data_IF_223620508235
#
_entry.id   IF_223620508235
#
_cell.length_a   1.000
_cell.length_b   1.000
_cell.length_c   1.000
_cell.angle_alpha   90.00
_cell.angle_beta   90.00
_cell.angle_gamma   90.00
#
_symmetry.space_group_name_H-M   'P 1'
#
loop_
_entity.id
_entity.type
_entity.pdbx_description
1 polymer ?
#
# COMPACT_ATOMS: atom_id res chain seq x y z
N UNK A 1 15.59 -10.23 9.64
CA UNK A 1 14.08 -10.14 8.35
C UNK A 1 13.44 -8.84 8.60
N UNK A 2 13.23 -8.15 7.98
CA UNK A 2 11.88 -6.88 8.26
C UNK A 2 10.76 -7.54 7.60
N UNK A 3 9.92 -7.08 8.22
CA UNK A 3 8.53 -6.57 7.57
C UNK A 3 8.25 -5.31 7.45
N UNK A 4 7.77 -4.90 6.75
CA UNK A 4 6.88 -3.86 6.45
C UNK A 4 5.14 -3.86 6.63
N UNK A 5 4.94 -2.51 6.80
CA UNK A 5 3.55 -2.58 7.12
C UNK A 5 2.47 -3.85 7.59
N UNK A 6 2.90 -4.88 8.68
CA UNK A 6 3.06 -5.40 9.46
C UNK A 6 1.64 -5.64 9.63
N UNK A 7 0.94 -6.41 9.13
CA UNK A 7 -0.97 -6.30 9.85
C UNK A 7 -1.52 -7.67 9.58
N UNK A 8 -2.37 -8.30 10.89
CA UNK A 8 -3.30 -9.16 11.11
C UNK A 8 -4.24 -8.78 10.08
N UNK A 9 -5.08 -9.03 8.89
CA UNK A 9 -6.27 -9.20 8.18
C UNK A 9 -6.99 -10.28 8.68
N UNK A 10 -6.34 -11.84 8.55
CA UNK A 10 -7.57 -12.92 8.57
C UNK A 10 -6.61 -13.64 9.71
N UNK A 11 -7.88 -14.83 10.72
CA UNK A 11 -7.15 -15.51 11.25
C UNK A 11 -6.24 -16.40 10.88
N UNK A 12 -5.86 -16.75 9.35
CA UNK A 12 -5.04 -17.54 8.51
C UNK A 12 -3.75 -17.14 8.75
N UNK A 13 -3.51 -15.78 8.63
CA UNK A 13 -2.32 -14.96 9.37
C UNK A 13 -1.57 -15.12 10.20
N UNK A 14 -2.67 -15.20 11.24
CA UNK A 14 -2.41 -15.89 12.93
C UNK A 14 -1.48 -17.44 12.99
N UNK A 15 -2.18 -18.00 12.21
CA UNK A 15 -1.71 -19.67 11.96
C UNK A 15 -0.71 -19.97 11.55
N UNK A 16 -0.35 -18.73 10.07
CA UNK A 16 0.72 -18.85 10.01
C UNK A 16 2.02 -18.40 10.42
N UNK A 17 1.68 -17.42 10.98
CA UNK A 17 2.63 -16.21 11.29
C UNK A 17 3.33 -17.22 12.73
N UNK A 18 2.70 -17.61 13.64
CA UNK A 18 3.17 -17.45 15.07
C UNK A 18 3.71 -19.18 14.87
N UNK A 19 3.61 -20.13 14.13
CA UNK A 19 4.97 -21.27 14.01
C UNK A 19 6.12 -20.56 12.88
N UNK A 20 5.99 -19.87 11.87
CA UNK A 20 7.08 -18.92 11.60
C UNK A 20 7.95 -18.27 12.29
N UNK A 21 7.52 -16.84 13.21
CA UNK A 21 7.64 -16.49 13.83
C UNK A 21 8.76 -17.32 15.33
N UNK A 22 8.03 -18.07 15.46
CA UNK A 22 8.57 -19.20 16.83
C UNK A 22 10.15 -19.81 15.95
N UNK A 23 10.21 -20.36 14.49
CA UNK A 23 11.43 -20.92 13.93
C UNK A 23 12.50 -19.73 13.78
N UNK A 24 12.11 -18.67 13.38
CA UNK A 24 12.79 -17.44 12.78
C UNK A 24 13.66 -17.22 14.25
N UNK A 25 12.91 -17.06 15.76
CA UNK A 25 13.98 -16.85 17.13
C UNK A 25 14.54 -17.49 17.20
N UNK A 26 14.10 -19.09 17.29
CA UNK A 26 14.82 -20.44 17.22
C UNK A 26 16.51 -20.88 17.25
N UNK A 27 16.36 -20.03 15.80
CA UNK A 27 17.33 -20.16 14.67
C UNK A 27 18.29 -18.39 15.05
N UNK A 28 17.89 -17.59 16.08
CA UNK A 28 18.62 -16.65 16.54
C UNK A 28 18.32 -15.31 15.25
N UNK A 29 17.26 -15.44 14.57
CA UNK A 29 17.21 -14.55 13.19
C UNK A 29 16.67 -12.91 14.28
N UNK A 30 17.10 -11.96 13.81
CA UNK A 30 16.33 -10.78 14.56
C UNK A 30 15.42 -10.32 13.71
N UNK A 31 14.17 -10.07 14.05
CA UNK A 31 12.61 -9.04 13.28
C UNK A 31 12.60 -8.16 13.79
N UNK A 32 12.63 -7.44 12.40
CA UNK A 32 12.29 -6.18 12.66
C UNK A 32 11.11 -6.00 12.31
N UNK A 33 9.79 -5.28 12.23
CA UNK A 33 8.56 -5.22 12.20
C UNK A 33 8.37 -3.80 12.25
N UNK A 34 7.34 -2.82 11.01
CA UNK A 34 6.51 -1.75 11.41
C UNK A 34 5.00 -1.78 11.04
N UNK A 35 4.90 -1.38 11.76
CA UNK A 35 2.85 -1.33 12.03
C UNK A 35 2.43 -0.13 12.20
N UNK A 36 1.24 0.37 11.91
CA UNK A 36 0.18 1.56 11.99
C UNK A 36 -0.52 0.86 13.01
N UNK A 37 -0.50 -0.28 13.92
CA UNK A 37 -1.40 -0.55 14.73
C UNK A 37 -0.13 -1.08 15.97
N UNK A 38 -0.42 -1.22 17.58
CA UNK A 38 0.05 -1.70 18.87
C UNK A 38 0.02 -2.99 18.24
N UNK A 39 0.83 -3.82 18.92
CA UNK A 39 0.50 -5.44 18.81
C UNK A 39 -0.46 -6.05 19.33
N UNK A 40 -1.26 -5.66 20.16
CA UNK A 40 -2.77 -6.02 20.81
C UNK A 40 -4.04 -5.20 19.96
N UNK A 41 -3.65 -4.16 19.08
CA UNK A 41 -4.25 -4.09 18.07
C UNK A 41 -4.26 -4.65 16.44
N UNK A 42 -3.08 -5.58 16.22
CA UNK A 42 -3.29 -5.94 14.78
C UNK A 42 -4.24 -6.91 14.68
N UNK A 43 -5.40 -7.50 15.47
CA UNK A 43 -6.40 -8.16 14.35
C UNK A 43 -7.37 -7.75 15.36
N UNK A 44 -8.04 -5.74 15.64
CA UNK A 44 -9.05 -5.98 16.07
C UNK A 44 -10.01 -6.39 15.61
N UNK A 45 -11.49 -6.83 16.64
CA UNK A 45 -12.71 -6.77 16.15
C UNK A 45 -12.56 -8.59 15.26
N UNK A 46 -11.30 -9.05 14.97
CA UNK A 46 -11.44 -10.33 14.51
C UNK A 46 -12.00 -11.66 14.81
N UNK A 47 -12.07 -12.36 13.94
CA UNK A 47 -13.15 -13.71 14.47
C UNK A 47 -12.41 -14.72 15.03
N UNK A 48 -12.69 -15.29 16.20
CA UNK A 48 -12.04 -16.07 17.41
C UNK A 48 -11.34 -15.46 17.75
N UNK A 49 -10.64 -13.67 17.72
CA UNK A 49 -9.20 -13.02 18.68
C UNK A 49 -8.88 -13.29 19.84
N UNK A 50 -9.91 -13.94 20.54
CA UNK A 50 -9.15 -14.42 21.89
C UNK A 50 -8.63 -15.87 22.09
N UNK A 51 -8.67 -16.66 20.84
CA UNK A 51 -7.99 -17.73 20.59
C UNK A 51 -6.80 -17.70 19.97
N UNK A 52 -6.52 -17.05 19.37
CA UNK A 52 -5.22 -16.79 18.11
C UNK A 52 -4.13 -15.41 18.34
N UNK A 53 -5.13 -14.69 18.81
CA UNK A 53 -4.09 -13.21 19.41
C UNK A 53 -2.88 -13.66 20.55
N UNK A 54 -4.07 -13.78 21.83
CA UNK A 54 -2.65 -13.99 22.84
C UNK A 54 -1.49 -14.91 22.44
N UNK A 55 -1.72 -16.25 21.81
CA UNK A 55 -0.10 -16.92 21.94
C UNK A 55 0.51 -15.91 21.12
N UNK A 56 -0.14 -15.38 19.88
CA UNK A 56 0.85 -14.41 18.77
C UNK A 56 1.44 -13.13 19.61
N UNK A 57 0.85 -12.81 20.26
CA UNK A 57 1.36 -11.66 21.49
C UNK A 57 2.53 -11.99 22.19
N UNK A 58 2.16 -13.11 23.18
CA UNK A 58 3.23 -13.83 23.66
C UNK A 58 4.60 -13.78 23.18
N UNK A 59 4.56 -14.61 21.35
CA UNK A 59 5.78 -14.68 21.11
C UNK A 59 6.35 -13.16 20.71
N UNK A 60 5.46 -12.48 20.42
CA UNK A 60 6.22 -11.05 19.98
C UNK A 60 6.67 -10.15 21.58
N UNK A 61 5.57 -10.43 22.21
CA UNK A 61 6.31 -9.58 23.98
C UNK A 61 7.55 -10.48 24.32
N UNK A 62 7.71 -11.27 24.44
CA UNK A 62 9.15 -12.82 24.59
C UNK A 62 10.24 -11.98 24.11
N UNK A 63 9.95 -11.89 22.46
CA UNK A 63 11.28 -12.04 21.36
C UNK A 63 11.52 -10.44 20.96
N UNK A 64 10.04 -9.86 21.10
CA UNK A 64 10.59 -8.33 19.98
C UNK A 64 10.37 -7.08 21.37
N UNK A 65 11.26 -6.06 21.33
CA UNK A 65 10.86 -4.83 22.25
C UNK A 65 10.02 -3.94 21.25
N UNK A 66 8.72 -3.58 21.88
CA UNK A 66 7.92 -2.95 20.79
C UNK A 66 8.49 -1.21 21.35
N UNK A 67 8.54 -1.08 20.00
CA UNK A 67 8.80 0.54 20.15
C UNK A 67 7.25 1.33 19.74
N UNK A 68 6.80 2.39 20.37
CA UNK A 68 5.44 3.12 20.09
C UNK A 68 6.41 5.09 19.21
N UNK A 69 6.60 4.63 17.72
CA UNK A 69 6.42 5.69 17.61
C UNK A 69 5.60 7.20 16.99
N UNK A 70 5.92 7.61 17.70
CA UNK A 70 5.26 9.00 18.29
C UNK A 70 5.96 10.31 17.32
N UNK A 71 5.50 10.85 16.02
CA UNK A 71 6.12 12.14 16.11
C UNK A 71 4.60 13.19 15.64
N UNK A 72 5.23 14.35 15.97
CA UNK A 72 4.31 15.37 15.96
C UNK A 72 4.58 15.60 14.12
N UNK A 73 5.00 15.79 13.75
CA UNK A 73 5.67 15.98 12.44
C UNK A 73 5.27 14.91 11.39
N UNK A 74 4.16 15.38 11.14
CA UNK A 74 4.36 14.19 9.87
C UNK A 74 5.31 14.31 8.58
N UNK A 75 6.10 13.78 8.34
CA UNK A 75 7.14 14.15 7.25
C UNK A 75 6.68 13.65 6.02
N UNK A 76 5.68 13.33 5.68
CA UNK A 76 4.76 13.26 3.84
C UNK A 76 4.70 14.91 4.23
N UNK A 77 3.50 15.27 4.57
CA UNK A 77 3.28 16.70 4.64
C UNK A 77 4.74 17.65 4.72
N UNK A 78 5.54 17.38 5.91
CA UNK A 78 7.38 18.51 5.46
C UNK A 78 7.90 18.00 3.68
N UNK A 79 7.75 17.19 3.20
CA UNK A 79 8.00 16.70 2.30
C UNK A 79 7.34 17.83 1.10
N UNK A 80 5.86 17.55 1.01
CA UNK A 80 5.08 18.15 0.37
C UNK A 80 5.10 19.76 0.49
N UNK A 81 5.56 19.88 1.67
CA UNK A 81 5.85 22.01 1.83
C UNK A 81 7.09 22.39 1.21
N UNK A 82 7.95 21.41 1.15
CA UNK A 82 9.52 21.51 0.19
C UNK A 82 9.41 21.02 -0.54
N UNK A 83 8.45 20.59 -1.22
CA UNK A 83 8.46 20.26 -3.33
C UNK A 83 7.50 20.87 -3.66
N UNK A 84 8.10 22.02 -4.48
CA UNK A 84 7.09 22.20 -5.85
C UNK A 84 6.05 21.36 -6.38
N UNK A 85 6.00 20.04 -6.65
CA UNK A 85 5.34 19.63 -7.23
C UNK A 85 4.56 18.17 -6.06
N UNK A 86 4.15 18.84 -4.63
CA UNK A 86 3.85 18.04 -4.14
C UNK A 86 2.80 17.19 -3.64
N UNK A 87 2.30 15.75 -4.37
CA UNK A 87 1.93 14.46 -4.07
C UNK A 87 0.08 15.20 -4.82
N UNK A 88 -0.46 15.96 -5.64
CA UNK A 88 -1.30 16.44 -6.26
C UNK A 88 -2.66 15.71 -6.32
N UNK A 89 -3.29 15.82 -4.71
CA UNK A 89 -4.87 15.60 -4.84
C UNK A 89 -5.42 17.18 -5.29
N UNK A 90 -6.06 17.32 -6.31
CA UNK A 90 -6.42 18.50 -6.84
C UNK A 90 -8.68 18.29 -6.62
N UNK A 91 -8.78 19.14 -5.61
CA UNK A 91 -10.02 19.33 -5.36
C UNK A 91 -10.48 21.08 -4.98
N UNK A 92 -11.50 21.70 -5.44
CA UNK A 92 -12.18 21.46 -6.73
C UNK A 92 -11.84 21.27 -7.74
N UNK A 93 -12.39 20.25 -8.73
CA UNK A 93 -11.46 19.88 -10.17
C UNK A 93 -11.25 21.05 -10.83
N UNK A 94 -10.23 21.39 -10.74
CA UNK A 94 -9.56 22.30 -12.71
C UNK A 94 -9.18 21.10 -13.13
N UNK A 95 -9.70 21.32 -14.56
CA UNK A 95 -9.13 20.46 -15.40
C UNK A 95 -7.62 20.61 -16.12
N UNK A 96 -7.46 21.99 -16.27
CA UNK A 96 -6.55 21.97 -16.87
C UNK A 96 -5.20 22.50 -15.77
N UNK A 97 -5.33 22.12 -14.60
CA UNK A 97 -4.45 21.53 -13.64
C UNK A 97 -3.80 19.85 -13.95
N UNK A 98 -5.04 19.23 -14.24
CA UNK A 98 -4.41 17.99 -14.12
C UNK A 98 -3.96 17.65 -15.60
N UNK A 99 -4.18 18.55 -16.70
CA UNK A 99 -3.65 18.56 -18.24
C UNK A 99 -2.15 19.10 -18.30
N UNK A 100 -2.08 19.87 -17.17
CA UNK A 100 -0.74 20.75 -17.14
C UNK A 100 0.26 19.35 -16.29
N UNK A 101 -0.28 18.55 -15.15
CA UNK A 101 0.58 17.76 -14.53
C UNK A 101 0.54 16.41 -15.47
N UNK A 102 -0.21 16.06 -16.34
CA UNK A 102 -0.12 14.99 -17.43
C UNK A 102 1.55 15.63 -18.14
N UNK A 103 1.06 16.43 -18.52
CA UNK A 103 2.31 17.01 -19.20
C UNK A 103 3.28 17.32 -18.88
N UNK A 104 3.89 17.83 -17.14
CA UNK A 104 4.54 17.48 -16.64
C UNK A 104 5.46 16.61 -16.36
N UNK A 105 4.65 16.01 -16.17
CA UNK A 105 4.82 14.13 -15.82
C UNK A 105 5.43 13.27 -16.83
N UNK A 106 4.73 13.72 -17.86
CA UNK A 106 5.54 13.18 -19.19
C UNK A 106 6.44 13.84 -19.95
N UNK A 107 6.98 14.46 -19.56
CA UNK A 107 7.62 15.73 -20.36
C UNK A 107 7.27 15.92 -21.58
N UNK A 108 6.28 16.35 -21.73
CA UNK A 108 5.33 17.30 -22.58
C UNK A 108 5.40 16.39 -23.92
N UNK A 109 5.81 14.69 -24.01
CA UNK A 109 4.77 13.75 -24.68
C UNK A 109 3.56 13.85 -23.86
N UNK A 110 2.55 13.84 -25.46
CA UNK A 110 1.08 13.40 -25.06
C UNK A 110 0.99 11.97 -25.04
N UNK A 111 -0.32 11.67 -24.37
CA UNK A 111 -0.94 10.12 -24.22
C UNK A 111 -1.29 9.62 -25.53
N UNK A 112 -1.28 8.47 -25.60
CA UNK A 112 -1.50 7.32 -26.62
C UNK A 112 -2.71 6.56 -26.14
N UNK A 113 -3.68 5.88 -26.60
CA UNK A 113 -4.84 5.00 -26.29
C UNK A 113 -3.71 3.93 -26.48
N UNK A 114 -3.93 3.00 -25.58
CA UNK A 114 -3.33 1.80 -25.60
C UNK A 114 -3.43 0.57 -24.86
N UNK A 115 -3.58 -0.42 -25.05
CA UNK A 115 -3.90 -2.07 -24.54
C UNK A 115 -2.52 -2.09 -23.44
N UNK A 116 -3.19 -2.09 -22.05
CA UNK A 116 -2.20 -2.83 -20.79
C UNK A 116 -2.43 -4.31 -20.12
N UNK A 117 -1.89 -4.63 -20.53
CA UNK A 117 -2.10 -5.89 -20.02
C UNK A 117 -2.27 -6.25 -18.21
N UNK A 118 -3.29 -6.83 -18.03
CA UNK A 118 -3.20 -6.90 -16.12
C UNK A 118 -3.79 -8.06 -15.96
N UNK A 119 -3.63 -8.49 -14.63
CA UNK A 119 -4.01 -9.83 -14.12
C UNK A 119 -4.63 -10.86 -15.33
N UNK A 120 -4.26 -12.01 -14.81
CA UNK A 120 -5.63 -13.27 -15.43
C UNK A 120 -5.64 -12.81 -17.07
N UNK A 121 -4.56 -12.77 -17.73
CA UNK A 121 -4.88 -12.82 -19.32
C UNK A 121 -5.58 -11.78 -19.52
N UNK A 122 -6.05 -10.55 -18.75
CA UNK A 122 -7.18 -9.45 -19.40
C UNK A 122 -6.19 -8.11 -19.84
N UNK A 123 -6.76 -7.34 -21.04
CA UNK A 123 -6.31 -6.09 -21.15
C UNK A 123 -7.17 -5.22 -20.69
N UNK A 124 -6.63 -4.13 -20.10
CA UNK A 124 -7.23 -2.87 -19.66
C UNK A 124 -6.77 -1.70 -20.57
N UNK A 125 -7.97 -1.30 -21.51
CA UNK A 125 -7.69 0.14 -22.22
C UNK A 125 -7.54 1.29 -21.52
N UNK A 126 -5.94 1.69 -21.59
CA UNK A 126 -5.77 3.10 -20.98
C UNK A 126 -5.92 4.63 -21.94
N UNK A 127 -6.67 5.24 -21.70
CA UNK A 127 -7.05 6.32 -22.77
C UNK A 127 -5.89 7.16 -23.14
N UNK A 128 -4.80 7.53 -21.94
CA UNK A 128 -3.75 8.00 -21.84
C UNK A 128 -2.91 7.80 -21.59
N UNK A 129 -1.64 6.85 -22.13
CA UNK A 129 -0.25 6.29 -21.75
C UNK A 129 0.68 6.79 -22.59
N UNK A 130 1.46 7.64 -21.48
CA UNK A 130 2.31 8.14 -22.16
C UNK A 130 3.43 7.44 -22.68
N UNK A 131 4.64 7.90 -23.92
CA UNK A 131 5.47 6.74 -24.55
C UNK A 131 6.13 6.42 -23.86
N UNK A 132 6.87 6.51 -22.69
CA UNK A 132 7.55 5.97 -21.57
C UNK A 132 7.05 4.55 -21.13
N UNK A 133 5.64 4.68 -21.11
CA UNK A 133 4.50 3.09 -20.72
C UNK A 133 4.64 3.42 -19.21
N UNK A 134 5.27 4.62 -18.43
CA UNK A 134 5.06 4.58 -16.59
C UNK A 134 3.64 5.71 -16.31
N UNK A 135 3.29 6.35 -17.41
CA UNK A 135 2.31 7.81 -16.45
C UNK A 135 1.33 6.85 -17.47
N UNK A 136 -0.25 6.72 -16.59
CA UNK A 136 -1.58 6.55 -17.75
C UNK A 136 -2.41 7.41 -16.31
N UNK A 137 -3.19 8.21 -17.13
CA UNK A 137 -4.28 8.69 -17.71
C UNK A 137 -5.75 8.38 -17.62
N UNK A 138 -6.76 8.42 -16.70
CA UNK A 138 -8.00 7.75 -16.39
C UNK A 138 -9.09 8.59 -16.05
N UNK A 139 -10.44 8.84 -16.35
CA UNK A 139 -10.64 9.48 -15.95
C UNK A 139 -11.53 8.60 -14.44
N UNK A 140 -12.51 9.07 -13.70
CA UNK A 140 -12.60 8.37 -12.10
C UNK A 140 -14.02 7.10 -13.26
N UNK A 141 -14.46 7.53 -13.93
CA UNK A 141 -15.40 6.46 -14.40
C UNK A 141 -14.99 5.26 -15.26
N UNK A 142 -13.45 5.49 -15.95
CA UNK A 142 -12.44 4.11 -16.55
C UNK A 142 -12.05 3.55 -15.58
N UNK A 143 -12.06 3.68 -14.30
CA UNK A 143 -11.09 3.03 -13.30
C UNK A 143 -12.63 2.52 -12.55
N UNK A 144 -13.66 3.13 -11.38
CA UNK A 144 -14.60 3.09 -10.34
C UNK A 144 -15.99 2.67 -10.78
N UNK A 145 -16.30 2.96 -12.18
CA UNK A 145 -17.55 2.14 -12.75
C UNK A 145 -17.51 0.57 -14.04
N UNK A 146 -16.04 0.45 -13.65
CA UNK A 146 -15.68 -0.93 -14.70
C UNK A 146 -15.52 -1.98 -13.55
N UNK A 147 -16.16 -3.22 -14.06
CA UNK A 147 -15.24 -4.47 -13.30
C UNK A 147 -13.66 -4.47 -12.97
N UNK A 148 -13.49 -3.74 -12.38
CA UNK A 148 -11.78 -4.02 -12.21
C UNK A 148 -11.74 -4.73 -10.61
N UNK A 149 -11.18 -5.58 -10.46
CA UNK A 149 -10.53 -6.12 -9.36
C UNK A 149 -9.02 -5.68 -8.95
N UNK A 150 -8.84 -5.75 -7.50
CA UNK A 150 -8.08 -5.02 -6.85
C UNK A 150 -6.47 -5.73 -7.72
N UNK A 151 -6.35 -6.67 -8.39
CA UNK A 151 -5.29 -7.13 -8.57
C UNK A 151 -4.93 -6.39 -10.19
N UNK A 152 -5.93 -5.49 -10.95
CA UNK A 152 -6.04 -4.70 -11.80
C UNK A 152 -4.99 -3.49 -11.45
N UNK A 153 -5.52 -2.99 -10.40
CA UNK A 153 -4.90 -1.81 -9.91
C UNK A 153 -3.57 -1.95 -8.98
N UNK A 154 -3.41 -2.92 -8.92
CA UNK A 154 -1.86 -3.23 -8.45
C UNK A 154 -1.15 -3.30 -9.81
N UNK A 155 -1.87 -3.62 -11.05
CA UNK A 155 -0.90 -3.95 -12.32
C UNK A 155 -0.76 -3.18 -13.20
N UNK A 156 -1.75 -1.92 -12.66
CA UNK A 156 -1.63 -0.67 -13.53
C UNK A 156 -0.62 0.02 -12.76
#
# INVERSE_FOLDING_TARGET
LCFDEFAITTIQDCVLLMPLFSVLFNHGVTVVATSNRAPEDLYTDGLNRHLYLPPFLDILHTNCKVQHLESSTDYRAVHYENSADAGVFCWPHDRGFIDRWFELTTGGGGGVSADVDVSFGRSLQVPQLSDCGRIARFSFGDLCRQHLSADDFLKL
#
